data_IF_467933319616
#
_entry.id   IF_467933319616
#
_cell.length_a   1.000
_cell.length_b   1.000
_cell.length_c   1.000
_cell.angle_alpha   90.00
_cell.angle_beta   90.00
_cell.angle_gamma   90.00
#
_symmetry.space_group_name_H-M   'P 1'
#
loop_
_entity.id
_entity.type
_entity.pdbx_description
1 polymer ?
#
# COMPACT_ATOMS: atom_id res chain seq x y z
N UNK A 1 33.45 -19.12 -4.29
CA UNK A 1 32.01 -18.75 -4.44
C UNK A 1 31.15 -17.72 -3.87
N UNK A 2 31.52 -16.41 -4.08
CA UNK A 2 31.01 -15.34 -3.64
C UNK A 2 29.66 -15.53 -3.84
N UNK A 3 28.58 -16.00 -3.25
CA UNK A 3 27.55 -15.43 -4.00
C UNK A 3 26.38 -14.23 -3.15
N UNK A 4 26.59 -13.34 -4.05
CA UNK A 4 26.26 -12.09 -4.05
C UNK A 4 24.16 -12.02 -4.06
N UNK A 5 23.74 -12.03 -3.30
CA UNK A 5 21.94 -11.99 -3.00
C UNK A 5 21.92 -10.25 -2.74
N UNK A 6 21.32 -10.35 -4.19
CA UNK A 6 20.81 -8.69 -3.90
C UNK A 6 19.10 -8.79 -3.69
N UNK A 7 18.61 -8.38 -2.87
CA UNK A 7 16.71 -8.25 -2.53
C UNK A 7 16.36 -6.70 -3.00
N UNK A 8 15.03 -7.15 -3.84
CA UNK A 8 14.57 -6.37 -4.82
C UNK A 8 13.46 -6.37 -5.25
N UNK A 9 12.37 -5.16 -4.80
CA UNK A 9 11.01 -5.27 -4.47
C UNK A 9 10.38 -4.35 -5.80
N UNK A 10 9.51 -5.63 -6.54
CA UNK A 10 9.07 -5.52 -7.58
C UNK A 10 7.49 -5.47 -7.92
N UNK A 11 6.88 -5.08 -8.57
CA UNK A 11 5.58 -5.21 -9.14
C UNK A 11 4.87 -6.23 -10.09
N UNK A 12 4.15 -7.36 -9.54
CA UNK A 12 4.08 -8.63 -9.77
C UNK A 12 3.58 -8.38 -11.33
N UNK A 13 4.06 -9.51 -12.50
CA UNK A 13 3.65 -9.38 -13.69
C UNK A 13 4.11 -8.04 -14.46
N UNK A 14 4.35 -6.98 -14.29
CA UNK A 14 4.73 -5.71 -14.44
C UNK A 14 6.26 -5.44 -13.92
N UNK A 15 6.92 -6.20 -14.08
CA UNK A 15 8.54 -5.92 -13.74
C UNK A 15 9.04 -5.10 -14.59
N UNK A 16 10.11 -4.30 -14.57
CA UNK A 16 10.76 -3.67 -15.41
C UNK A 16 12.41 -3.37 -15.13
N UNK A 17 13.46 -3.38 -16.14
CA UNK A 17 14.60 -3.15 -16.06
C UNK A 17 14.52 -1.57 -15.53
N UNK A 18 13.74 -0.89 -14.47
CA UNK A 18 13.74 0.36 -14.27
C UNK A 18 14.97 0.53 -12.89
N UNK A 19 15.00 1.75 -12.27
CA UNK A 19 16.41 1.93 -11.17
C UNK A 19 16.09 1.14 -9.77
N UNK A 20 15.07 0.16 -9.34
CA UNK A 20 15.40 -0.83 -8.45
C UNK A 20 15.93 -1.73 -9.16
N UNK A 21 16.10 -1.88 -10.00
CA UNK A 21 16.81 -3.32 -10.85
C UNK A 21 18.41 -3.02 -11.39
N UNK A 22 18.05 -2.26 -12.23
CA UNK A 22 19.40 -1.85 -13.09
C UNK A 22 20.50 -1.38 -12.09
N UNK A 23 20.91 -0.70 -11.78
CA UNK A 23 21.78 -0.29 -10.69
C UNK A 23 22.38 -0.93 -9.57
N UNK A 24 21.41 -2.54 -9.34
CA UNK A 24 21.62 -3.40 -8.29
C UNK A 24 22.22 -4.51 -9.18
N UNK A 25 22.16 -5.35 -10.35
CA UNK A 25 22.32 -6.04 -10.94
C UNK A 25 23.38 -6.07 -12.11
N UNK A 26 23.72 -4.66 -12.29
CA UNK A 26 24.50 -3.81 -13.27
C UNK A 26 26.27 -4.36 -12.86
N UNK A 27 26.64 -3.75 -11.73
CA UNK A 27 27.81 -4.05 -11.31
C UNK A 27 27.63 -5.80 -11.46
N UNK A 28 27.09 -6.71 -11.49
CA UNK A 28 26.98 -7.85 -11.21
C UNK A 28 27.39 -8.47 -12.91
N UNK A 29 27.27 -7.47 -13.67
CA UNK A 29 27.07 -8.11 -15.28
C UNK A 29 26.04 -9.32 -15.54
N UNK A 30 24.85 -9.21 -14.92
CA UNK A 30 24.13 -10.34 -15.30
C UNK A 30 22.82 -9.80 -16.28
N UNK A 31 22.43 -10.43 -17.13
CA UNK A 31 21.56 -10.05 -18.13
C UNK A 31 20.29 -9.69 -17.44
N UNK A 32 19.89 -8.48 -17.17
CA UNK A 32 18.71 -7.55 -16.22
C UNK A 32 17.50 -8.33 -17.22
N UNK A 33 17.30 -8.22 -18.63
CA UNK A 33 16.10 -8.40 -19.20
C UNK A 33 15.59 -10.13 -19.26
N UNK A 34 16.48 -11.07 -19.14
CA UNK A 34 16.71 -12.50 -18.27
C UNK A 34 15.59 -12.39 -17.57
N UNK A 35 16.44 -11.52 -16.03
CA UNK A 35 16.30 -11.66 -15.04
C UNK A 35 14.94 -10.79 -14.90
N UNK A 36 14.44 -10.18 -15.59
CA UNK A 36 13.08 -9.12 -15.38
C UNK A 36 11.93 -10.14 -15.91
N UNK A 37 12.36 -10.87 -17.29
CA UNK A 37 11.49 -11.86 -18.04
C UNK A 37 10.81 -13.55 -17.23
N UNK A 38 11.83 -13.67 -16.40
CA UNK A 38 11.59 -14.66 -15.50
C UNK A 38 11.19 -14.48 -14.28
N UNK A 39 11.44 -13.16 -13.69
CA UNK A 39 10.77 -12.85 -12.52
C UNK A 39 9.21 -12.42 -13.22
N UNK A 40 8.56 -11.53 -14.28
CA UNK A 40 7.48 -11.71 -14.51
C UNK A 40 6.68 -13.09 -14.82
N UNK A 41 7.14 -13.90 -15.46
CA UNK A 41 6.71 -15.38 -15.61
C UNK A 41 6.37 -15.99 -14.37
N UNK A 42 7.07 -15.62 -12.90
CA UNK A 42 6.57 -15.98 -11.76
C UNK A 42 5.45 -15.58 -10.86
N UNK A 43 5.46 -14.65 -11.37
CA UNK A 43 5.09 -13.02 -10.69
C UNK A 43 3.63 -13.09 -11.31
N UNK A 44 3.15 -13.37 -12.70
CA UNK A 44 1.89 -13.16 -13.50
C UNK A 44 0.79 -13.69 -12.27
N UNK A 45 0.71 -14.76 -11.79
CA UNK A 45 -0.90 -14.78 -10.54
C UNK A 45 0.06 -13.70 -9.20
N UNK A 46 0.65 -12.73 -9.07
CA UNK A 46 0.23 -12.09 -8.37
C UNK A 46 0.32 -10.43 -8.81
N UNK A 47 -0.11 -10.25 -10.42
CA UNK A 47 0.05 -9.08 -11.08
C UNK A 47 -0.94 -8.00 -9.95
N UNK A 48 -0.06 -7.09 -10.09
CA UNK A 48 -0.35 -5.60 -8.90
C UNK A 48 -0.36 -5.43 -7.91
N UNK A 49 0.60 -6.95 -7.40
CA UNK A 49 1.24 -6.71 -5.97
C UNK A 49 2.57 -6.72 -6.48
N UNK A 50 2.96 -5.90 -4.80
CA UNK A 50 4.20 -5.58 -5.14
C UNK A 50 5.26 -6.75 -3.75
N UNK A 51 5.92 -7.94 -4.94
CA UNK A 51 6.21 -9.07 -4.48
C UNK A 51 8.07 -8.66 -4.02
N UNK A 52 8.23 -9.21 -3.44
CA UNK A 52 9.86 -9.12 -2.87
C UNK A 52 10.93 -10.06 -3.48
N UNK A 53 11.81 -9.93 -4.11
CA UNK A 53 12.28 -10.90 -4.69
C UNK A 53 13.66 -11.40 -4.65
N UNK A 54 14.59 -12.06 -4.32
CA UNK A 54 16.20 -12.43 -4.17
C UNK A 54 16.81 -12.78 -4.88
N UNK A 55 17.49 -12.25 -5.92
CA UNK A 55 18.47 -12.81 -7.06
C UNK A 55 19.46 -12.71 -6.31
N UNK A 56 19.76 -14.43 -6.53
CA UNK A 56 21.77 -14.80 -6.09
C UNK A 56 22.46 -14.78 -7.11
N UNK A 57 23.37 -13.78 -7.51
CA UNK A 57 23.97 -14.29 -8.96
C UNK A 57 25.57 -14.78 -7.70
N UNK A 58 26.09 -15.76 -8.63
CA UNK A 58 27.73 -16.33 -8.78
C UNK A 58 28.21 -15.28 -9.85
N UNK A 59 29.37 -14.29 -8.56
CA UNK A 59 30.16 -13.81 -9.15
C UNK A 59 31.29 -14.48 -10.33
N UNK A 60 31.66 -15.78 -10.14
CA UNK A 60 32.58 -16.69 -11.04
C UNK A 60 31.73 -17.10 -12.28
N UNK A 61 30.81 -17.96 -12.07
CA UNK A 61 30.27 -18.42 -13.06
C UNK A 61 29.13 -17.23 -13.41
N UNK A 62 28.50 -16.05 -13.24
CA UNK A 62 27.47 -15.14 -13.42
C UNK A 62 26.40 -15.62 -13.94
N UNK A 63 25.92 -16.98 -12.92
CA UNK A 63 25.13 -17.67 -12.74
C UNK A 63 24.22 -16.97 -12.13
N UNK A 64 22.97 -16.93 -12.29
CA UNK A 64 21.71 -16.03 -11.38
C UNK A 64 20.50 -16.96 -10.83
N UNK A 65 20.05 -17.49 -9.88
CA UNK A 65 18.64 -17.71 -9.23
C UNK A 65 17.90 -16.91 -9.01
N UNK A 66 16.82 -16.57 -9.00
CA UNK A 66 15.41 -16.27 -8.69
C UNK A 66 14.56 -16.67 -7.75
N UNK A 67 14.58 -16.10 -6.31
CA UNK A 67 13.55 -16.90 -5.53
C UNK A 67 12.84 -15.25 -5.34
N UNK A 68 11.41 -15.16 -5.81
CA UNK A 68 10.23 -14.76 -6.05
C UNK A 68 9.48 -15.37 -4.16
N UNK A 69 9.87 -13.97 -3.08
CA UNK A 69 9.11 -14.47 -1.99
C UNK A 69 7.52 -14.32 -1.79
N UNK A 70 6.80 -14.22 -1.09
CA UNK A 70 5.63 -14.23 -0.47
C UNK A 70 5.06 -13.14 -0.88
N UNK A 71 4.42 -12.10 -1.78
CA UNK A 71 3.83 -10.56 -1.06
C UNK A 71 3.45 -10.31 0.07
N UNK A 72 3.35 -9.01 1.01
CA UNK A 72 3.03 -8.63 1.80
C UNK A 72 1.61 -9.37 2.43
N UNK A 73 1.34 -9.63 3.62
CA UNK A 73 0.26 -9.97 4.35
C UNK A 73 -0.78 -9.19 3.56
N UNK A 74 -0.49 -7.19 4.11
CA UNK A 74 -1.34 -6.54 3.54
C UNK A 74 -1.85 -6.12 2.56
N UNK A 75 -1.24 -7.21 1.17
CA UNK A 75 -1.36 -6.89 -0.39
C UNK A 75 -2.65 -8.15 -0.42
N UNK A 76 -2.53 -9.52 -0.12
CA UNK A 76 -3.21 -10.51 -0.09
C UNK A 76 -4.23 -10.48 0.71
N UNK A 77 -4.82 -9.92 2.26
CA UNK A 77 -5.86 -9.03 2.26
C UNK A 77 -6.46 -8.36 2.02
N UNK A 78 -5.66 -6.96 1.12
CA UNK A 78 -6.71 -6.31 0.29
C UNK A 78 -7.37 -6.83 -0.79
N UNK A 79 -6.48 -7.96 -1.67
CA UNK A 79 -7.49 -8.63 -2.96
C UNK A 79 -8.40 -9.09 -2.12
N UNK A 80 -8.26 -9.91 -1.57
CA UNK A 80 -9.75 -10.97 -0.77
C UNK A 80 -10.62 -10.19 -0.19
N UNK A 81 -10.21 -9.21 0.80
CA UNK A 81 -11.08 -7.69 0.87
C UNK A 81 -11.55 -6.97 -0.39
N UNK A 82 -11.19 -6.39 -1.26
CA UNK A 82 -11.33 -6.42 -2.65
C UNK A 82 -11.30 -4.40 -1.95
N UNK A 83 -10.60 -4.09 -1.20
CA UNK A 83 -10.25 -2.88 -1.00
C UNK A 83 -8.40 -2.22 -1.71
N UNK A 84 -8.57 -0.99 -1.69
CA UNK A 84 -7.92 -0.17 -1.85
C UNK A 84 -6.18 0.29 -1.04
N UNK A 85 -7.39 0.82 0.05
CA UNK A 85 -6.96 1.12 1.08
C UNK A 85 -7.16 0.88 2.22
N UNK A 86 -5.69 0.95 3.32
CA UNK A 86 -6.39 0.41 4.58
C UNK A 86 -6.62 1.39 5.52
N UNK A 87 -7.32 1.46 6.66
CA UNK A 87 -7.80 2.57 7.49
C UNK A 87 -6.77 3.10 7.94
N UNK A 88 -6.62 4.42 8.03
CA UNK A 88 -5.80 5.43 8.03
C UNK A 88 -6.01 5.81 9.87
N UNK A 89 -6.99 5.03 10.54
CA UNK A 89 -6.86 4.83 12.51
C UNK A 89 -7.59 3.70 12.46
N UNK A 90 -6.23 2.42 12.28
CA UNK A 90 -7.08 1.00 12.71
C UNK A 90 -7.87 1.19 14.53
N UNK A 91 -8.66 0.35 14.45
CA UNK A 91 -9.52 0.52 15.54
C UNK A 91 -10.76 1.26 15.92
N UNK A 92 -10.36 2.65 15.26
CA UNK A 92 -12.02 3.51 14.97
C UNK A 92 -12.39 3.22 13.84
N UNK A 93 -11.78 3.30 12.78
CA UNK A 93 -12.21 3.27 11.43
C UNK A 93 -12.29 1.93 10.85
N UNK A 94 -13.31 1.15 10.57
CA UNK A 94 -13.35 -0.42 9.57
C UNK A 94 -13.31 0.09 8.08
N UNK A 95 -12.83 -0.56 7.35
CA UNK A 95 -12.73 -0.22 6.37
C UNK A 95 -13.19 -1.81 5.47
N UNK A 96 -13.43 -2.33 5.77
CA UNK A 96 -13.61 -3.96 5.01
C UNK A 96 -13.96 -4.94 6.66
N UNK A 97 -14.95 -6.07 5.79
CA UNK A 97 -14.98 -7.38 6.83
C UNK A 97 -14.25 -8.47 5.90
N UNK A 98 -13.83 -9.85 6.71
CA UNK A 98 -13.40 -10.84 6.11
C UNK A 98 -13.82 -12.19 6.73
N UNK A 99 -14.03 -13.15 5.66
CA UNK A 99 -14.32 -14.34 6.33
C UNK A 99 -12.61 -15.16 6.86
N UNK A 100 -13.21 -15.58 7.95
CA UNK A 100 -12.21 -16.72 8.35
C UNK A 100 -10.96 -17.95 7.35
N UNK A 101 -12.02 -17.70 6.33
CA UNK A 101 -11.65 -19.41 5.57
C UNK A 101 -10.45 -18.27 4.12
N UNK A 102 -10.85 -16.83 3.91
CA UNK A 102 -9.92 -15.95 3.12
C UNK A 102 -9.10 -15.62 3.93
N UNK A 103 -8.93 -16.18 5.70
CA UNK A 103 -7.65 -15.64 6.22
C UNK A 103 -6.84 -16.77 6.26
N UNK A 104 -7.50 -18.04 6.28
CA UNK A 104 -7.12 -19.66 6.01
C UNK A 104 -6.25 -19.60 4.73
N UNK A 105 -7.36 -19.08 3.76
CA UNK A 105 -6.62 -18.97 2.26
C UNK A 105 -4.88 -18.23 2.50
N UNK A 106 -5.40 -17.19 2.56
CA UNK A 106 -4.39 -16.35 2.65
C UNK A 106 -3.28 -16.80 3.78
N UNK A 107 -2.79 -17.25 4.53
CA UNK A 107 -2.40 -18.06 5.90
C UNK A 107 -1.23 -19.31 4.88
N UNK A 108 -2.56 -20.01 4.51
CA UNK A 108 -1.71 -21.19 3.24
C UNK A 108 -0.88 -20.56 1.95
N UNK A 109 -1.34 -19.79 1.15
CA UNK A 109 -0.69 -19.05 0.54
C UNK A 109 0.89 -18.52 1.13
N UNK A 110 1.28 -18.14 2.28
CA UNK A 110 1.69 -17.51 2.70
C UNK A 110 2.63 -18.16 4.18
N UNK A 111 2.52 -19.72 3.72
CA UNK A 111 2.74 -20.30 4.70
C UNK A 111 4.68 -20.50 5.01
N UNK A 112 5.48 -20.51 3.62
CA UNK A 112 6.86 -20.16 3.56
C UNK A 112 7.37 -19.19 4.15
N UNK A 113 6.51 -18.14 4.39
CA UNK A 113 7.00 -16.23 4.96
C UNK A 113 5.91 -16.44 6.04
N UNK A 114 5.58 -17.52 7.03
CA UNK A 114 4.92 -17.42 8.47
C UNK A 114 5.65 -17.77 9.47
N UNK A 115 5.90 -17.25 10.56
CA UNK A 115 6.73 -18.10 12.00
C UNK A 115 6.23 -19.05 12.61
N UNK A 116 4.44 -18.78 12.63
CA UNK A 116 3.33 -19.93 13.22
C UNK A 116 3.67 -21.29 12.66
N UNK A 117 4.44 -22.21 13.58
CA UNK A 117 4.31 -23.54 13.67
C UNK A 117 3.64 -24.34 13.30
N UNK A 118 2.12 -24.20 13.21
CA UNK A 118 0.67 -24.43 12.57
C UNK A 118 -0.06 -23.35 12.48
N UNK A 119 -1.03 -24.18 11.81
CA UNK A 119 -1.80 -23.42 10.79
C UNK A 119 -3.12 -22.04 12.00
N UNK A 120 -3.01 -22.92 12.76
CA UNK A 120 -3.89 -21.72 13.63
C UNK A 120 -3.24 -21.09 14.10
N UNK A 121 -1.47 -20.70 14.38
CA UNK A 121 -0.82 -20.02 14.80
C UNK A 121 -0.68 -18.83 13.58
N UNK A 122 -0.58 -19.15 12.13
CA UNK A 122 -0.33 -18.61 11.07
C UNK A 122 -1.58 -17.74 10.85
N UNK A 123 -2.76 -18.30 10.67
CA UNK A 123 -4.21 -17.49 11.14
C UNK A 123 -4.05 -16.66 11.73
N UNK A 124 -3.60 -16.32 12.95
CA UNK A 124 -3.13 -15.00 13.76
C UNK A 124 -2.19 -14.25 13.55
N UNK A 125 -1.03 -14.68 12.63
CA UNK A 125 -0.86 -14.01 11.97
C UNK A 125 -1.47 -12.94 11.19
N UNK A 126 -2.38 -13.11 10.16
CA UNK A 126 -2.72 -12.54 9.30
C UNK A 126 -4.67 -11.89 10.07
N UNK A 127 -4.97 -12.83 11.13
CA UNK A 127 -5.80 -11.66 12.06
C UNK A 127 -5.23 -10.34 12.52
N UNK A 128 -3.58 -10.76 13.12
CA UNK A 128 -3.00 -9.82 14.00
C UNK A 128 -2.65 -8.53 12.67
N UNK A 129 -2.19 -8.90 11.16
CA UNK A 129 -2.16 -8.01 10.23
C UNK A 129 -3.25 -7.41 9.70
N UNK A 130 -4.66 -8.01 9.91
CA UNK A 130 -5.39 -7.54 9.94
C UNK A 130 -6.26 -5.71 10.46
N UNK A 131 -5.95 -5.84 11.91
CA UNK A 131 -5.95 -5.14 13.10
C UNK A 131 -5.54 -4.10 12.36
N UNK A 132 -4.09 -4.12 12.31
CA UNK A 132 -2.96 -2.80 11.62
C UNK A 132 -3.68 -1.98 10.49
N UNK A 133 -5.19 -2.36 9.90
CA UNK A 133 -5.73 -2.19 8.65
C UNK A 133 -6.54 -1.87 8.93
N UNK A 134 -7.50 -1.91 10.10
CA UNK A 134 -8.70 -1.57 10.35
C UNK A 134 -10.05 -2.62 9.75
N UNK A 135 -9.30 -3.96 9.31
CA UNK A 135 -10.57 -4.78 8.87
C UNK A 135 -10.76 -5.41 9.94
N UNK A 136 -12.46 -5.93 9.85
CA UNK A 136 -12.69 -6.75 10.80
C UNK A 136 -12.44 -8.11 10.51
N UNK A 137 -12.71 -9.05 11.18
CA UNK A 137 -12.73 -10.72 11.40
C UNK A 137 -14.39 -11.46 11.79
N UNK A 138 -15.25 -11.67 10.65
CA UNK A 138 -16.69 -12.03 11.31
C UNK A 138 -17.14 -11.34 11.88
N UNK A 139 -17.08 -9.88 11.14
CA UNK A 139 -18.24 -8.86 11.83
C UNK A 139 -17.33 -8.64 13.08
N UNK A 140 -16.06 -8.99 13.74
CA UNK A 140 -15.38 -8.75 15.30
C UNK A 140 -14.49 -8.37 15.22
N UNK A 141 -13.94 -7.16 16.16
CA UNK A 141 -12.42 -7.23 16.23
C UNK A 141 -11.06 -7.77 16.30
N UNK A 142 -10.15 -7.48 15.67
CA UNK A 142 -8.96 -8.89 15.82
C UNK A 142 -8.80 -9.42 16.64
N UNK A 143 -8.48 -8.35 17.52
CA UNK A 143 -8.46 -9.42 19.41
C UNK A 143 -9.56 -10.25 20.00
N UNK A 144 -10.80 -10.02 19.40
CA UNK A 144 -11.58 -10.73 19.40
C UNK A 144 -12.31 -12.40 18.97
N UNK A 145 -11.35 -11.73 17.33
CA UNK A 145 -11.00 -13.00 16.71
C UNK A 145 -9.93 -13.75 16.80
N UNK A 146 -8.69 -13.19 17.55
CA UNK A 146 -8.06 -13.97 17.89
C UNK A 146 -8.29 -15.09 19.47
N UNK A 147 -9.05 -14.16 20.09
CA UNK A 147 -10.04 -15.29 21.37
C UNK A 147 -10.77 -16.21 20.71
N UNK A 148 -11.26 -16.28 20.06
CA UNK A 148 -12.62 -17.08 18.87
C UNK A 148 -11.91 -18.02 18.36
N UNK A 149 -10.17 -18.02 17.90
CA UNK A 149 -9.49 -18.93 17.59
C UNK A 149 -8.51 -19.85 18.39
N UNK A 150 -8.08 -18.69 19.81
CA UNK A 150 -8.09 -19.36 20.98
C UNK A 150 -9.27 -20.58 21.28
N UNK A 151 -10.20 -20.11 21.70
CA UNK A 151 -11.01 -20.96 22.22
C UNK A 151 -11.49 -22.32 20.97
N UNK A 152 -10.94 -22.23 20.44
CA UNK A 152 -11.48 -23.63 19.18
C UNK A 152 -12.46 -23.77 18.45
N UNK A 153 -13.19 -22.45 18.48
CA UNK A 153 -14.44 -22.38 17.43
C UNK A 153 -14.25 -22.38 15.85
N UNK A 154 -13.05 -22.04 15.39
CA UNK A 154 -12.18 -22.57 14.02
C UNK A 154 -11.36 -23.61 13.53
N UNK A 155 -11.11 -24.26 14.78
CA UNK A 155 -10.09 -25.68 14.29
C UNK A 155 -11.24 -26.54 14.10
N UNK A 156 -12.15 -26.24 13.56
CA UNK A 156 -13.06 -26.99 12.40
C UNK A 156 -12.56 -27.07 11.04
N UNK A 157 -12.70 -25.16 10.67
CA UNK A 157 -12.20 -24.95 9.20
C UNK A 157 -10.62 -24.90 9.41
N UNK A 158 -9.88 -24.63 10.07
CA UNK A 158 -8.56 -24.48 10.09
C UNK A 158 -8.03 -26.03 9.67
N UNK A 159 -9.03 -26.67 10.16
CA UNK A 159 -8.57 -28.68 10.16
C UNK A 159 -9.33 -29.28 8.64
N UNK A 160 -10.13 -28.67 8.42
CA UNK A 160 -11.17 -28.89 7.23
C UNK A 160 -10.39 -28.34 6.22
N UNK A 161 -9.59 -27.51 6.09
CA UNK A 161 -8.65 -26.85 5.16
C UNK A 161 -9.68 -26.11 4.03
N UNK A 162 -10.83 -25.53 4.31
CA UNK A 162 -11.92 -24.91 3.72
C UNK A 162 -11.36 -23.87 2.92
N UNK A 163 -11.27 -23.84 1.74
CA UNK A 163 -10.55 -21.61 0.87
C UNK A 163 -11.57 -21.74 -0.13
N UNK A 164 -12.92 -22.55 -0.11
CA UNK A 164 -14.19 -22.39 -0.82
C UNK A 164 -15.50 -21.90 -0.16
N UNK A 165 -15.33 -20.27 0.17
CA UNK A 165 -16.71 -20.22 0.86
C UNK A 165 -17.69 -20.19 -0.13
N UNK A 166 -19.18 -21.26 0.38
CA UNK A 166 -20.19 -21.36 -0.12
C UNK A 166 -20.57 -20.36 -0.90
N UNK A 167 -21.80 -20.03 -1.96
CA UNK A 167 -22.30 -18.71 -2.45
C UNK A 167 -23.57 -18.22 -1.38
N UNK A 168 -23.41 -18.80 -0.48
CA UNK A 168 -24.31 -18.32 0.66
C UNK A 168 -23.53 -17.36 1.47
N UNK A 169 -22.41 -18.11 1.85
CA UNK A 169 -21.20 -17.21 2.76
C UNK A 169 -20.94 -15.95 1.77
N UNK A 170 -20.76 -15.96 1.27
CA UNK A 170 -19.99 -14.81 -0.26
C UNK A 170 -21.40 -13.96 -0.39
N UNK A 171 -22.42 -14.32 -0.25
CA UNK A 171 -23.52 -12.99 -0.43
C UNK A 171 -24.05 -12.52 0.87
N UNK A 172 -23.99 -12.70 2.28
CA UNK A 172 -23.80 -12.98 3.53
C UNK A 172 -22.60 -11.79 3.32
N UNK A 173 -21.22 -11.94 3.05
CA UNK A 173 -20.10 -11.02 3.57
C UNK A 173 -20.27 -9.42 2.39
N UNK A 174 -20.88 -10.12 0.93
CA UNK A 174 -21.34 -8.85 0.05
C UNK A 174 -22.20 -7.86 0.88
N UNK A 175 -23.16 -8.49 1.50
CA UNK A 175 -24.66 -7.77 2.40
C UNK A 175 -24.09 -7.39 3.44
N UNK A 176 -23.28 -7.72 3.97
CA UNK A 176 -22.41 -6.96 5.55
C UNK A 176 -21.29 -6.02 5.38
N UNK A 177 -20.18 -6.74 4.10
CA UNK A 177 -19.76 -5.58 3.21
C UNK A 177 -19.93 -4.28 2.88
N UNK A 178 -21.79 -4.36 2.09
CA UNK A 178 -22.34 -3.21 1.57
C UNK A 178 -22.99 -2.52 2.81
N UNK A 179 -23.58 -3.01 3.72
CA UNK A 179 -23.91 -2.43 5.60
C UNK A 179 -23.18 -1.28 5.56
N UNK A 180 -21.45 -1.74 5.57
CA UNK A 180 -20.60 -1.50 6.85
C UNK A 180 -20.05 -0.67 5.61
N UNK A 181 -19.76 -0.28 4.14
CA UNK A 181 -19.95 0.86 3.54
C UNK A 181 -20.76 1.85 3.86
N UNK A 182 -22.32 1.75 3.65
CA UNK A 182 -23.02 2.89 4.14
C UNK A 182 -22.67 3.79 5.50
N UNK A 183 -22.57 2.43 6.25
CA UNK A 183 -22.12 3.00 7.78
C UNK A 183 -20.52 4.17 7.76
N UNK A 184 -19.96 3.46 7.11
CA UNK A 184 -19.22 4.58 7.00
C UNK A 184 -18.84 5.64 5.69
N UNK A 185 -20.20 5.49 4.71
CA UNK A 185 -20.00 6.56 4.26
C UNK A 185 -20.75 7.94 5.19
N UNK A 186 -21.60 7.32 5.53
CA UNK A 186 -22.27 8.18 6.69
C UNK A 186 -21.79 8.95 7.56
N UNK A 187 -21.10 8.19 8.20
CA UNK A 187 -19.93 8.43 9.05
C UNK A 187 -18.69 9.64 8.62
N UNK A 188 -18.26 9.35 7.42
CA UNK A 188 -17.24 10.14 6.53
C UNK A 188 -18.34 11.56 6.20
N UNK A 189 -19.48 11.47 5.98
CA UNK A 189 -20.27 12.58 5.67
C UNK A 189 -20.64 13.55 7.11
N UNK A 190 -20.85 12.99 8.16
CA UNK A 190 -20.86 13.60 9.71
C UNK A 190 -19.42 14.13 9.73
N UNK A 191 -18.02 13.32 9.57
CA UNK A 191 -16.95 13.89 9.84
C UNK A 191 -16.58 15.21 8.53
N UNK A 192 -17.47 15.03 7.00
CA UNK A 192 -16.90 16.05 6.52
C UNK A 192 -17.72 17.33 7.23
N UNK A 193 -19.00 17.36 7.39
CA UNK A 193 -19.53 18.40 8.25
C UNK A 193 -18.83 18.98 9.23
N UNK A 194 -18.67 18.01 10.23
CA UNK A 194 -17.79 18.54 11.52
C UNK A 194 -16.32 19.33 11.11
N UNK A 195 -15.91 18.83 9.64
CA UNK A 195 -14.61 19.35 9.22
C UNK A 195 -14.50 20.96 8.59
N UNK A 196 -16.25 21.02 7.55
CA UNK A 196 -16.52 22.36 7.15
C UNK A 196 -17.08 23.11 8.04
N UNK A 197 -17.52 22.58 8.75
CA UNK A 197 -17.82 23.52 10.37
C UNK A 197 -16.69 24.32 11.06
N UNK A 198 -15.61 23.50 11.09
CA UNK A 198 -14.14 23.77 11.90
C UNK A 198 -13.39 24.83 11.25
N UNK A 199 -13.47 24.78 9.34
CA UNK A 199 -12.77 25.55 8.35
C UNK A 199 -14.23 26.87 8.58
N UNK A 200 -15.22 26.86 8.70
CA UNK A 200 -16.06 27.97 8.28
C UNK A 200 -15.87 28.83 10.01
N UNK A 201 -15.90 28.38 10.44
CA UNK A 201 -15.25 29.16 11.90
C UNK A 201 -13.69 29.77 12.27
N UNK A 202 -13.11 29.23 10.87
CA UNK A 202 -11.73 29.49 11.31
C UNK A 202 -11.21 30.42 9.89
N UNK A 203 -12.43 30.48 9.25
CA UNK A 203 -12.32 31.52 8.45
C UNK A 203 -11.49 32.72 8.15
N UNK A 204 -10.25 32.79 7.09
CA UNK A 204 -9.17 33.99 7.67
C UNK A 204 -8.16 33.90 8.71
N UNK A 205 -7.98 32.24 9.01
CA UNK A 205 -6.80 31.95 9.47
C UNK A 205 -5.75 30.80 8.93
N UNK A 206 -4.57 30.76 9.52
CA UNK A 206 -3.56 30.03 8.81
C UNK A 206 -4.05 28.83 8.07
N UNK A 207 -3.42 27.92 6.93
CA UNK A 207 -3.78 26.99 6.24
C UNK A 207 -3.10 25.51 7.54
N UNK A 208 -2.14 26.19 8.47
CA UNK A 208 -1.97 25.19 8.90
C UNK A 208 -2.28 24.76 10.85
N UNK A 209 -2.95 26.12 11.16
CA UNK A 209 -3.54 26.41 12.11
C UNK A 209 -5.07 25.53 12.04
N UNK A 210 -5.75 25.20 10.48
CA UNK A 210 -7.03 25.07 10.19
C UNK A 210 -6.50 23.37 10.35
N UNK A 211 -5.67 22.87 9.52
CA UNK A 211 -5.41 21.58 9.78
C UNK A 211 -4.66 20.85 10.71
N UNK A 212 -3.97 21.81 12.06
CA UNK A 212 -4.06 21.14 13.12
C UNK A 212 -5.18 20.66 14.34
N UNK A 213 -6.31 22.30 13.86
CA UNK A 213 -7.40 21.94 14.56
C UNK A 213 -8.61 20.88 13.89
N UNK A 214 -8.46 20.80 12.90
CA UNK A 214 -8.97 19.50 12.49
C UNK A 214 -8.33 18.20 12.51
N UNK A 215 -7.35 18.00 13.03
CA UNK A 215 -6.78 16.89 13.68
C UNK A 215 -6.66 16.87 14.93
N UNK A 216 -6.93 18.09 15.55
CA UNK A 216 -7.36 17.31 17.12
C UNK A 216 -8.98 17.10 17.43
N UNK A 217 -9.60 17.42 16.02
CA UNK A 217 -11.18 17.06 16.08
C UNK A 217 -11.26 16.04 15.72
N UNK A 218 -9.86 15.04 15.39
CA UNK A 218 -10.16 13.37 15.20
C UNK A 218 -10.86 13.11 13.65
N UNK A 219 -10.59 14.27 13.01
CA UNK A 219 -10.94 13.87 11.56
C UNK A 219 -9.98 13.23 10.63
N UNK A 220 -10.10 11.98 9.61
CA UNK A 220 -9.25 11.53 9.09
C UNK A 220 -8.56 12.68 7.95
N UNK A 221 -6.86 12.16 8.06
CA UNK A 221 -6.70 12.94 7.13
C UNK A 221 -6.99 13.10 5.47
N UNK A 222 -7.67 12.43 5.20
CA UNK A 222 -7.81 11.86 3.40
C UNK A 222 -9.37 12.96 3.66
N UNK A 223 -10.24 13.41 4.36
CA UNK A 223 -11.00 14.03 4.18
C UNK A 223 -10.38 15.89 4.61
N UNK A 224 -9.60 15.87 5.55
CA UNK A 224 -8.66 17.12 5.71
C UNK A 224 -7.73 17.59 4.22
N UNK A 225 -7.21 16.49 3.74
CA UNK A 225 -6.92 16.47 2.26
C UNK A 225 -7.36 17.14 1.22
N UNK A 226 -8.85 16.64 1.19
CA UNK A 226 -9.93 16.99 -0.11
C UNK A 226 -10.47 18.33 0.48
N UNK A 227 -10.72 18.74 1.60
CA UNK A 227 -11.33 19.80 1.87
C UNK A 227 -10.17 20.99 1.83
N UNK A 228 -8.88 21.06 2.81
CA UNK A 228 -7.48 21.80 2.57
C UNK A 228 -6.41 21.34 1.33
N UNK A 229 -7.02 20.99 -0.17
CA UNK A 229 -6.30 20.55 -1.42
C UNK A 229 -5.11 21.52 -1.33
N UNK A 230 -3.77 21.26 -1.26
CA UNK A 230 -2.84 22.11 -1.93
C UNK A 230 -2.27 22.64 -3.20
N UNK A 231 -3.15 24.11 -3.05
CA UNK A 231 -2.75 24.82 -3.95
C UNK A 231 -1.15 24.73 -4.51
N UNK A 232 -0.68 24.38 -5.95
CA UNK A 232 0.87 23.54 -6.36
C UNK A 232 0.86 22.44 -6.19
N UNK A 233 -0.12 21.62 -6.34
CA UNK A 233 0.12 19.84 -6.17
C UNK A 233 -0.12 19.95 -7.67
N UNK A 234 0.32 19.67 -8.53
CA UNK A 234 0.14 20.06 -9.79
C UNK A 234 0.02 18.67 -10.38
N UNK A 235 -1.69 18.73 -11.39
CA UNK A 235 -2.31 17.62 -11.96
C UNK A 235 -1.03 16.84 -13.08
N UNK A 236 -0.90 15.59 -13.08
CA UNK A 236 -0.36 15.03 -14.24
C UNK A 236 -0.84 14.97 -15.42
N UNK A 237 -0.52 15.89 -16.46
CA UNK A 237 -0.59 15.42 -18.22
C UNK A 237 -0.78 16.98 -19.07
N UNK A 238 0.54 17.26 -19.59
CA UNK A 238 0.63 17.90 -20.68
C UNK A 238 -0.57 19.69 -21.54
N UNK A 239 -0.36 19.60 -22.61
CA UNK A 239 0.86 20.37 -22.61
C UNK A 239 0.93 21.82 -22.88
N UNK A 240 2.44 22.00 -23.85
CA UNK A 240 2.25 23.62 -24.62
C UNK A 240 2.61 24.90 -23.80
N UNK A 241 3.66 25.23 -24.15
CA UNK A 241 4.01 26.85 -24.65
C UNK A 241 4.26 27.69 -24.19
N UNK A 242 5.44 27.95 -23.85
CA UNK A 242 5.61 29.54 -23.55
C UNK A 242 4.46 31.13 -23.57
N UNK A 243 5.38 31.72 -22.27
CA UNK A 243 4.70 33.31 -22.50
C UNK A 243 6.26 33.91 -22.96
N UNK A 244 6.00 34.77 -23.21
CA UNK A 244 7.29 35.94 -23.48
C UNK A 244 7.54 37.06 -21.92
N UNK A 245 9.02 37.77 -21.87
CA UNK A 245 8.53 38.50 -20.29
C UNK A 245 8.03 40.01 -20.73
N UNK A 246 8.63 40.48 -19.91
CA UNK A 246 9.22 42.35 -19.86
C UNK A 246 9.55 42.27 -18.55
N UNK A 247 10.58 43.49 -18.48
CA UNK A 247 11.62 44.57 -17.72
C UNK A 247 10.79 45.81 -17.60
N UNK A 248 11.62 46.59 -17.03
CA UNK A 248 13.05 47.29 -16.05
C UNK A 248 12.28 47.24 -14.54
N UNK A 249 13.31 47.26 -13.88
CA UNK A 249 14.80 48.02 -13.39
C UNK A 249 15.56 47.34 -12.14
N UNK A 250 16.50 47.80 -11.46
CA UNK A 250 17.69 49.16 -11.84
C UNK A 250 18.22 48.87 -10.71
N UNK A 251 19.79 49.66 -10.70
CA UNK A 251 20.57 50.25 -11.35
C UNK A 251 22.10 50.31 -10.86
N UNK A 252 23.06 50.91 -11.16
CA UNK A 252 24.22 51.04 -11.01
C UNK A 252 25.41 49.85 -10.50
N UNK A 253 26.61 50.06 -10.67
CA UNK A 253 27.37 50.87 -11.17
C UNK A 253 28.71 50.04 -11.09
N UNK A 254 30.25 50.38 -11.93
CA UNK A 254 30.21 51.02 -13.10
C UNK A 254 31.45 50.39 -13.67
N UNK A 255 31.91 50.84 -14.98
CA UNK A 255 33.13 50.27 -15.98
C UNK A 255 34.32 50.30 -15.74
N UNK A 256 34.88 49.13 -16.37
CA UNK A 256 36.12 49.02 -16.59
C UNK A 256 36.76 48.36 -18.07
N UNK A 257 37.67 49.04 -18.79
CA UNK A 257 38.71 48.28 -19.79
C UNK A 257 37.57 47.71 -20.84
N UNK A 258 38.31 47.74 -22.25
CA UNK A 258 37.90 47.14 -23.53
C UNK A 258 39.37 48.22 -24.60
N UNK A 259 40.22 47.99 -24.46
CA UNK A 259 41.33 47.57 -25.68
C UNK A 259 42.61 46.58 -25.28
N UNK A 260 43.24 46.03 -25.98
CA UNK A 260 43.37 46.19 -27.43
C UNK A 260 44.09 45.17 -28.04
N UNK A 261 43.44 45.27 -29.82
CA UNK A 261 44.76 44.47 -30.63
C UNK A 261 44.51 42.62 -30.69
N UNK A 262 44.43 42.00 -31.81
CA UNK A 262 45.15 40.82 -32.48
C UNK A 262 45.97 39.76 -32.10
#
# INVERSE_FOLDING_TARGET
MPVQTIETLVDGGKATAAPPLGPALGPLGVNIGQVVAKINEKTKAFEGMKVPVKVMVNSETKEFDIKVGTPPSSQLIKKEANIEKGSGKPKTDFVADVLIEQIIKIAKMKEGSLTGKTLKQRVKEIIGTCNSMGILVEGKQAAEAIQMVNDGKFDAEIKAEKTELTAEEKAQLEAEKLRLAEEIKKRREEFERAAKEIIASMAGKERGAIKAKLKQANIPDEIIKELLPVEGAAAPGAPGEAKPGAQPAAAAKPEAKKEEKK
#
